data_IF_541925742784
#
_entry.id   IF_541925742784
#
_cell.length_a   1.000
_cell.length_b   1.000
_cell.length_c   1.000
_cell.angle_alpha   90.00
_cell.angle_beta   90.00
_cell.angle_gamma   90.00
#
_symmetry.space_group_name_H-M   'P 1'
#
loop_
_entity.id
_entity.type
_entity.pdbx_description
1 polymer ?
#
# COMPACT_ATOMS: atom_id res chain seq x y z
N UNK A 1 -12.40 9.85 22.33
CA UNK A 1 -11.27 8.59 22.70
C UNK A 1 -12.72 7.53 21.99
N UNK A 2 -13.64 7.20 22.95
CA UNK A 2 -14.86 6.47 22.53
C UNK A 2 -15.22 6.79 21.10
N UNK A 3 -15.84 8.03 20.71
CA UNK A 3 -16.22 8.19 19.43
C UNK A 3 -14.92 8.13 18.33
N UNK A 4 -13.84 8.16 18.39
CA UNK A 4 -12.38 7.88 17.79
C UNK A 4 -12.44 6.16 17.86
N UNK A 5 -12.42 5.54 18.83
CA UNK A 5 -12.39 4.07 18.40
C UNK A 5 -13.76 3.59 17.56
N UNK A 6 -14.54 4.13 17.57
CA UNK A 6 -16.07 3.95 16.89
C UNK A 6 -16.00 4.09 15.11
N UNK A 7 -15.16 5.27 15.29
CA UNK A 7 -14.63 5.74 14.01
C UNK A 7 -13.53 4.89 13.12
N UNK A 8 -12.47 4.68 14.11
CA UNK A 8 -11.69 3.17 13.88
C UNK A 8 -12.18 1.86 13.47
N UNK A 9 -13.68 1.66 14.17
CA UNK A 9 -13.85 0.39 13.64
C UNK A 9 -14.87 0.39 12.64
N UNK A 10 -15.43 0.97 12.36
CA UNK A 10 -16.62 1.34 11.55
C UNK A 10 -15.35 1.69 9.84
N UNK A 11 -14.05 2.17 10.06
CA UNK A 11 -13.17 2.36 8.80
C UNK A 11 -12.45 0.71 8.63
N UNK A 12 -12.19 0.03 9.94
CA UNK A 12 -12.30 -1.35 9.43
C UNK A 12 -13.20 -2.10 9.03
N UNK A 13 -14.51 -1.56 8.96
CA UNK A 13 -15.64 -2.18 7.99
C UNK A 13 -15.26 -1.92 6.22
N UNK A 14 -15.37 -0.57 6.17
CA UNK A 14 -15.16 0.09 5.19
C UNK A 14 -14.04 -0.11 4.29
N UNK A 15 -12.42 -0.26 5.34
CA UNK A 15 -11.89 -0.55 4.53
C UNK A 15 -11.02 -2.01 3.87
N UNK A 16 -12.32 -3.12 4.18
CA UNK A 16 -11.81 -4.46 3.99
C UNK A 16 -12.81 -4.49 2.28
N UNK A 17 -13.40 -3.36 1.71
CA UNK A 17 -13.71 -3.39 0.51
C UNK A 17 -12.76 -2.17 -0.16
N UNK A 18 -11.73 -1.66 0.45
CA UNK A 18 -10.93 -0.72 0.11
C UNK A 18 -9.77 -1.90 -0.69
N UNK A 19 -9.69 -2.84 0.35
CA UNK A 19 -8.11 -3.37 0.08
C UNK A 19 -8.53 -4.48 -0.67
N UNK A 20 -10.09 -5.06 -0.80
CA UNK A 20 -10.23 -6.43 -1.93
C UNK A 20 -9.78 -6.21 -3.66
N UNK A 21 -9.48 -4.78 -3.58
CA UNK A 21 -8.63 -5.07 -5.27
C UNK A 21 -7.47 -6.36 -5.55
N UNK A 22 -7.75 -7.53 -4.65
CA UNK A 22 -6.77 -8.69 -5.07
C UNK A 22 -7.66 -9.70 -4.09
N UNK A 23 -8.52 -10.39 -5.32
CA UNK A 23 -8.99 -11.71 -4.89
C UNK A 23 -10.43 -12.30 -4.28
N UNK A 24 -11.35 -12.33 -4.22
CA UNK A 24 -12.11 -13.01 -4.44
C UNK A 24 -13.49 -12.30 -5.38
N UNK A 25 -13.70 -13.23 -5.71
CA UNK A 25 -15.18 -13.05 -6.80
C UNK A 25 -15.78 -14.13 -6.48
N UNK A 26 -17.18 -13.35 -5.98
CA UNK A 26 -18.67 -14.05 -6.02
C UNK A 26 -18.96 -13.32 -6.95
N UNK A 27 -19.55 -14.16 -7.70
CA UNK A 27 -20.48 -14.41 -8.86
C UNK A 27 -21.63 -13.64 -8.72
N UNK A 28 -22.04 -12.68 -9.34
CA UNK A 28 -22.76 -12.51 -10.06
C UNK A 28 -22.90 -11.71 -11.31
N UNK A 29 -23.36 -12.65 -12.81
CA UNK A 29 -23.65 -11.54 -13.78
C UNK A 29 -24.17 -10.93 -14.12
N UNK A 30 -23.87 -9.73 -13.50
CA UNK A 30 -24.82 -8.32 -14.66
C UNK A 30 -23.75 -7.48 -14.32
N UNK A 31 -23.90 -6.76 -15.74
CA UNK A 31 -23.21 -5.54 -16.07
C UNK A 31 -23.47 -4.42 -15.33
N UNK A 32 -22.32 -3.84 -14.21
CA UNK A 32 -22.53 -2.39 -13.69
C UNK A 32 -21.19 -1.31 -14.10
N UNK A 33 -21.09 -1.07 -14.96
CA UNK A 33 -20.63 0.50 -15.31
C UNK A 33 -20.87 1.33 -13.98
N UNK A 34 -19.96 2.13 -13.16
CA UNK A 34 -20.67 2.62 -11.82
C UNK A 34 -20.65 1.60 -10.61
N UNK A 35 -19.72 2.12 -9.70
CA UNK A 35 -19.65 1.64 -8.30
C UNK A 35 -18.76 1.42 -7.40
N UNK A 36 -17.40 2.33 -8.13
CA UNK A 36 -16.22 2.33 -7.29
C UNK A 36 -16.22 3.87 -6.56
N UNK A 37 -16.78 4.47 -7.16
CA UNK A 37 -16.91 5.80 -6.55
C UNK A 37 -17.50 6.00 -5.69
N UNK A 38 -18.66 5.92 -4.58
CA UNK A 38 -19.16 5.43 -3.32
C UNK A 38 -18.62 4.70 -2.49
N UNK A 39 -17.90 4.10 -2.88
CA UNK A 39 -17.51 3.67 -1.77
C UNK A 39 -15.81 3.87 -1.94
N UNK A 40 -15.36 4.54 -1.83
CA UNK A 40 -13.81 5.65 -2.23
C UNK A 40 -14.60 6.67 -1.19
N UNK A 41 -15.78 7.35 -1.28
CA UNK A 41 -16.20 8.39 -0.90
C UNK A 41 -16.32 8.18 0.79
N UNK A 42 -17.00 7.39 1.28
CA UNK A 42 -17.57 6.29 2.39
C UNK A 42 -16.01 6.50 3.10
N UNK A 43 -14.55 5.92 2.90
CA UNK A 43 -13.58 5.19 3.43
C UNK A 43 -13.57 7.24 3.58
N UNK A 44 -12.76 7.92 2.73
CA UNK A 44 -12.38 8.88 2.70
C UNK A 44 -13.17 10.15 3.37
N UNK A 45 -14.57 10.30 3.65
CA UNK A 45 -15.40 10.90 4.50
C UNK A 45 -14.77 10.34 6.26
N UNK A 46 -14.56 9.13 6.19
CA UNK A 46 -14.64 8.27 7.09
C UNK A 46 -12.94 9.09 8.00
N UNK A 47 -12.13 9.23 7.44
CA UNK A 47 -10.38 9.58 7.41
C UNK A 47 -10.83 10.79 7.81
N UNK A 48 -11.24 11.91 7.00
CA UNK A 48 -11.75 13.29 7.41
C UNK A 48 -12.20 13.34 8.57
N UNK A 49 -13.21 12.11 9.23
CA UNK A 49 -13.41 12.82 10.37
C UNK A 49 -12.53 12.18 11.47
N UNK A 50 -11.69 11.29 11.00
CA UNK A 50 -10.64 10.70 11.95
C UNK A 50 -9.84 12.38 12.70
N UNK A 51 -9.53 12.64 10.82
CA UNK A 51 -8.86 13.97 10.94
C UNK A 51 -8.92 15.16 11.97
N UNK A 52 -10.66 15.62 11.59
CA UNK A 52 -10.92 16.43 12.69
C UNK A 52 -10.95 15.96 13.89
N UNK A 53 -11.12 14.63 14.55
CA UNK A 53 -10.70 14.85 16.07
C UNK A 53 -9.67 14.26 16.45
N UNK A 54 -8.80 14.13 15.74
CA UNK A 54 -7.48 14.09 15.49
C UNK A 54 -7.02 15.83 16.25
N UNK A 55 -7.10 16.40 15.32
CA UNK A 55 -6.85 17.73 15.46
C UNK A 55 -7.75 18.20 16.38
N UNK A 56 -8.82 18.10 17.08
CA UNK A 56 -9.22 18.75 18.71
C UNK A 56 -8.57 18.25 19.56
N UNK A 57 -7.52 17.30 19.36
CA UNK A 57 -6.87 16.64 20.43
C UNK A 57 -5.92 17.51 21.02
N UNK A 58 -5.72 17.46 23.14
CA UNK A 58 -4.32 17.61 22.91
C UNK A 58 -3.59 17.59 22.38
N UNK A 59 -3.38 15.71 22.39
CA UNK A 59 -2.49 14.63 22.54
C UNK A 59 -2.40 13.56 21.62
N UNK A 60 -2.75 14.06 20.24
CA UNK A 60 -3.32 13.53 19.47
C UNK A 60 -2.50 11.63 19.49
N UNK A 61 -0.95 12.02 19.68
CA UNK A 61 0.13 11.09 19.58
C UNK A 61 -0.57 9.86 20.88
N UNK A 62 -0.26 10.54 21.86
CA UNK A 62 -1.09 9.67 22.91
C UNK A 62 -1.95 8.76 22.63
N UNK A 63 -3.25 9.53 21.84
CA UNK A 63 -4.39 8.97 21.64
C UNK A 63 -4.22 7.74 20.72
N UNK A 64 -3.47 7.73 19.78
CA UNK A 64 -3.15 6.92 18.69
C UNK A 64 -2.78 5.68 19.57
N UNK A 65 -1.58 6.19 19.86
CA UNK A 65 -0.31 4.98 20.44
C UNK A 65 -1.88 4.16 21.61
N UNK A 66 -1.92 4.62 21.88
CA UNK A 66 -3.18 3.68 22.99
C UNK A 66 -4.27 3.36 22.33
N UNK A 67 -5.04 3.36 20.91
CA UNK A 67 -5.65 2.47 20.35
C UNK A 67 -4.64 1.49 19.73
N UNK A 68 -3.85 1.28 19.61
CA UNK A 68 -2.75 0.76 18.73
C UNK A 68 -2.38 -0.73 20.02
N UNK A 69 -2.42 0.34 21.44
CA UNK A 69 -1.62 -1.14 22.14
C UNK A 69 -3.01 -1.41 22.80
N UNK A 70 -3.97 -0.97 23.09
CA UNK A 70 -5.38 -1.31 23.05
C UNK A 70 -6.73 -1.58 22.67
N UNK A 71 -6.43 -2.52 21.14
CA UNK A 71 -7.30 -2.96 19.97
C UNK A 71 -8.93 -2.96 20.79
N UNK A 72 -9.50 -1.94 20.95
CA UNK A 72 -10.84 -2.12 21.45
C UNK A 72 -12.18 -2.95 20.81
N UNK A 73 -11.30 -4.36 20.55
CA UNK A 73 -12.40 -5.23 20.31
C UNK A 73 -11.64 -6.30 21.16
N UNK A 74 -12.44 -7.16 22.13
CA UNK A 74 -11.95 -8.14 22.56
C UNK A 74 -12.11 -9.49 21.79
N UNK A 75 -11.40 -9.99 21.34
CA UNK A 75 -11.54 -11.04 20.34
C UNK A 75 -11.26 -12.42 21.68
N UNK A 76 -12.22 -13.25 20.45
CA UNK A 76 -11.91 -15.39 21.17
C UNK A 76 -10.90 -15.97 20.31
N UNK A 77 -9.54 -15.62 20.82
CA UNK A 77 -8.59 -16.66 21.16
C UNK A 77 -8.03 -15.99 22.17
N UNK A 78 -8.35 -16.92 23.17
CA UNK A 78 -7.48 -17.37 24.19
C UNK A 78 -5.60 -17.85 24.07
N UNK A 79 -5.09 -16.71 23.91
CA UNK A 79 -3.58 -17.39 23.53
C UNK A 79 -2.49 -16.22 22.95
N UNK A 80 -2.68 -15.76 22.14
CA UNK A 80 -1.57 -14.29 21.43
C UNK A 80 -1.81 -13.22 21.66
N UNK A 81 -1.25 -12.85 22.71
CA UNK A 81 -0.91 -11.11 23.15
C UNK A 81 -0.16 -10.22 21.89
N UNK A 82 -0.98 -10.74 20.24
CA UNK A 82 -0.20 -9.71 19.33
C UNK A 82 -0.85 -8.58 18.99
N UNK A 83 -0.12 -8.08 18.75
CA UNK A 83 -0.52 -6.47 18.33
C UNK A 83 -0.50 -6.71 17.06
N UNK A 84 -2.02 -6.57 16.57
CA UNK A 84 -3.21 -6.78 15.05
C UNK A 84 -2.80 -5.28 14.64
N UNK A 85 -2.08 -4.96 13.77
CA UNK A 85 -2.16 -3.39 12.56
C UNK A 85 -3.35 -4.11 11.67
N UNK A 86 -4.27 -3.40 11.56
CA UNK A 86 -5.27 -4.11 10.75
C UNK A 86 -5.42 -2.18 9.79
N UNK A 87 -6.23 -2.68 9.17
CA UNK A 87 -6.50 -1.11 7.94
C UNK A 87 -6.62 0.14 8.75
N UNK A 88 -8.03 0.01 9.85
CA UNK A 88 -8.32 1.36 10.52
C UNK A 88 -7.21 1.74 11.63
N UNK A 89 -6.17 0.87 11.75
CA UNK A 89 -4.60 1.18 12.44
C UNK A 89 -4.34 2.19 11.18
N UNK A 90 -4.13 2.11 10.06
CA UNK A 90 -3.32 2.43 8.95
C UNK A 90 -4.28 3.54 8.71
N UNK A 91 -5.29 3.78 8.56
CA UNK A 91 -6.24 4.90 8.12
C UNK A 91 -5.65 6.32 9.65
N UNK A 92 -5.69 5.59 11.15
CA UNK A 92 -5.58 6.23 12.21
C UNK A 92 -4.25 6.64 11.99
N UNK A 93 -3.16 6.29 11.72
CA UNK A 93 -1.43 6.69 11.21
C UNK A 93 -1.14 7.54 10.63
N UNK A 94 -1.82 7.24 9.33
CA UNK A 94 -2.14 8.25 7.81
C UNK A 94 -2.57 9.60 8.48
N UNK A 95 -3.51 9.74 8.80
CA UNK A 95 -4.16 11.06 9.86
C UNK A 95 -3.07 11.91 10.97
N UNK A 96 -2.39 10.89 11.65
CA UNK A 96 -1.18 11.55 12.44
C UNK A 96 -0.49 12.30 11.75
N UNK A 97 -0.07 10.96 10.50
CA UNK A 97 1.23 11.55 9.97
C UNK A 97 0.88 13.06 9.21
N UNK A 98 -0.34 12.91 9.18
CA UNK A 98 -0.84 14.30 8.42
C UNK A 98 -0.48 15.62 9.17
N UNK A 99 -1.17 15.57 10.40
CA UNK A 99 -1.25 16.47 11.05
C UNK A 99 0.23 16.72 12.24
N UNK A 100 1.16 15.82 12.01
CA UNK A 100 2.42 15.93 12.13
C UNK A 100 2.54 16.40 13.53
N UNK A 101 2.20 16.05 14.58
CA UNK A 101 1.96 16.55 16.26
C UNK A 101 3.24 16.33 16.52
N UNK A 102 3.81 17.38 17.66
CA UNK A 102 4.88 17.53 18.86
C UNK A 102 4.95 16.19 19.09
N UNK A 103 5.67 15.38 19.52
CA UNK A 103 5.61 14.15 20.07
C UNK A 103 6.35 14.00 21.51
N UNK A 104 5.48 14.04 22.85
CA UNK A 104 6.23 14.11 23.84
C UNK A 104 7.07 12.87 24.14
N UNK A 105 8.29 13.40 25.04
CA UNK A 105 9.10 12.15 25.52
C UNK A 105 8.84 10.90 25.97
N UNK A 106 7.78 10.71 26.73
CA UNK A 106 6.97 9.70 27.19
C UNK A 106 6.28 8.59 26.19
N UNK A 107 5.29 9.64 25.56
CA UNK A 107 4.80 8.88 24.03
C UNK A 107 6.08 8.23 23.35
N UNK A 108 6.90 8.94 22.55
CA UNK A 108 7.96 8.10 22.22
C UNK A 108 8.49 7.17 22.65
N UNK A 109 8.58 7.31 24.00
CA UNK A 109 9.50 5.93 24.75
C UNK A 109 8.38 4.66 24.94
N UNK A 110 7.22 4.90 24.90
CA UNK A 110 5.94 3.84 24.76
C UNK A 110 5.46 3.48 23.41
N UNK A 111 6.30 4.58 22.67
CA UNK A 111 5.06 4.06 20.97
C UNK A 111 6.71 3.46 20.26
N UNK A 112 7.92 3.34 21.07
CA UNK A 112 9.56 2.71 20.83
C UNK A 112 9.57 1.20 20.96
N UNK A 113 8.93 1.11 22.46
CA UNK A 113 7.98 -0.62 22.93
C UNK A 113 7.19 -1.16 21.82
N UNK A 114 6.25 -0.40 21.22
CA UNK A 114 5.32 -0.69 20.25
C UNK A 114 6.28 -1.45 19.46
N UNK A 115 7.13 -0.60 18.22
CA UNK A 115 7.68 -0.94 17.12
C UNK A 115 8.75 -2.14 16.91
N UNK A 116 9.63 -2.34 19.07
CA UNK A 116 10.20 -3.04 18.78
C UNK A 116 9.50 -4.54 18.54
N UNK A 117 8.19 -4.52 19.34
CA UNK A 117 7.50 -5.85 19.89
C UNK A 117 6.86 -5.94 18.26
N UNK A 118 6.02 -5.45 17.30
CA UNK A 118 6.31 -5.24 15.87
C UNK A 118 7.21 -6.08 14.78
N UNK A 119 8.49 -5.63 15.55
CA UNK A 119 9.66 -5.64 14.74
C UNK A 119 10.18 -7.12 15.02
N UNK A 120 9.80 -7.31 16.38
CA UNK A 120 9.98 -9.07 16.51
C UNK A 120 8.71 -9.73 16.20
N UNK A 121 7.57 -9.63 16.03
CA UNK A 121 6.75 -10.42 15.68
C UNK A 121 6.71 -10.38 13.78
N UNK A 122 7.65 -9.80 13.08
CA UNK A 122 7.87 -10.08 11.82
C UNK A 122 8.33 -11.14 11.61
N UNK A 123 9.31 -10.93 12.44
CA UNK A 123 10.48 -12.20 12.06
C UNK A 123 10.04 -13.55 11.76
N UNK A 124 8.80 -13.76 11.62
CA UNK A 124 7.90 -15.03 11.94
C UNK A 124 7.47 -15.09 11.09
N UNK A 125 6.82 -14.04 9.90
CA UNK A 125 5.64 -13.43 9.23
C UNK A 125 5.82 -12.06 8.01
N UNK A 126 6.54 -12.22 7.30
CA UNK A 126 7.30 -11.29 6.24
C UNK A 126 6.72 -11.18 5.38
N UNK A 127 4.94 -11.94 4.99
CA UNK A 127 4.50 -11.41 4.08
C UNK A 127 3.15 -10.18 4.77
N UNK A 128 2.95 -9.86 6.03
CA UNK A 128 1.97 -9.34 6.50
C UNK A 128 2.34 -7.93 5.97
N UNK A 129 2.35 -6.81 4.84
CA UNK A 129 2.39 -5.86 4.57
C UNK A 129 2.06 -4.70 5.12
N UNK A 130 0.18 -5.06 5.74
CA UNK A 130 -0.14 -4.02 6.69
C UNK A 130 0.92 -3.89 8.28
N UNK A 131 1.20 -5.25 8.53
CA UNK A 131 2.27 -4.87 10.06
C UNK A 131 3.10 -4.06 9.55
N UNK A 132 4.50 -4.41 8.54
CA UNK A 132 5.31 -3.65 8.09
C UNK A 132 5.27 -2.12 8.01
N UNK A 133 3.90 -2.06 6.76
CA UNK A 133 3.37 -0.46 6.83
C UNK A 133 2.81 0.05 8.15
N UNK A 134 2.37 -0.10 9.23
CA UNK A 134 2.29 0.34 10.53
C UNK A 134 3.30 0.51 11.22
N UNK A 135 4.45 -0.30 11.63
CA UNK A 135 5.58 -0.05 12.03
C UNK A 135 6.47 0.96 11.36
N UNK A 136 6.65 1.39 9.94
CA UNK A 136 7.18 2.40 9.17
C UNK A 136 6.30 3.14 9.55
N UNK A 137 4.93 3.64 9.42
CA UNK A 137 4.15 4.50 9.90
C UNK A 137 4.82 4.79 10.95
N UNK A 138 4.73 4.40 12.43
CA UNK A 138 5.05 4.40 13.83
C UNK A 138 6.53 4.82 13.56
N UNK A 139 7.51 4.45 12.97
CA UNK A 139 8.71 4.88 13.01
C UNK A 139 8.96 6.20 12.57
N UNK A 140 8.62 6.78 11.37
CA UNK A 140 8.23 8.10 10.85
C UNK A 140 7.71 9.39 11.92
N UNK A 141 6.58 8.60 12.40
CA UNK A 141 5.57 9.44 13.52
C UNK A 141 5.92 9.79 14.22
N UNK A 142 6.70 9.01 15.07
CA UNK A 142 7.54 9.08 16.33
C UNK A 142 8.56 9.92 16.68
N UNK A 143 9.64 9.37 15.59
CA UNK A 143 10.41 10.02 15.32
C UNK A 143 11.87 8.51 15.44
N UNK A 144 11.56 7.54 15.35
CA UNK A 144 12.15 6.15 16.22
C UNK A 144 13.33 5.44 14.94
N UNK A 145 13.60 6.35 13.62
CA UNK A 145 14.34 5.19 13.23
C UNK A 145 15.47 4.90 13.54
N UNK A 146 16.87 5.56 14.43
CA UNK A 146 17.56 6.13 15.00
C UNK A 146 18.06 4.89 16.09
N UNK A 147 16.74 4.55 16.20
CA UNK A 147 17.02 3.09 17.40
C UNK A 147 17.24 1.67 16.70
N UNK A 148 16.85 1.89 14.98
CA UNK A 148 16.84 0.91 14.34
C UNK A 148 17.60 0.80 13.48
N UNK A 149 18.31 -0.80 12.65
CA UNK A 149 18.68 -0.74 11.62
C UNK A 149 18.40 -0.26 10.38
N UNK A 150 19.19 0.96 9.96
CA UNK A 150 18.36 2.09 8.35
C UNK A 150 18.07 0.84 7.55
N UNK A 151 19.24 0.20 7.37
CA UNK A 151 19.57 -0.76 5.97
C UNK A 151 18.34 -1.96 6.26
N UNK A 152 17.87 -2.59 7.01
CA UNK A 152 16.60 -3.34 7.50
C UNK A 152 15.63 -2.92 7.14
N UNK A 153 15.57 -1.55 7.68
CA UNK A 153 14.16 -0.54 8.09
C UNK A 153 13.82 -0.22 6.34
N UNK A 154 15.36 0.13 5.18
CA UNK A 154 14.91 0.24 3.94
C UNK A 154 14.67 -0.99 3.46
N UNK A 155 14.78 -2.20 3.41
CA UNK A 155 14.55 -3.54 3.14
C UNK A 155 12.89 -4.05 3.47
N UNK A 156 12.58 -3.50 4.69
CA UNK A 156 11.14 -3.64 4.86
C UNK A 156 10.14 -2.76 4.00
N UNK A 157 11.00 -1.51 3.83
CA UNK A 157 10.15 -0.55 3.31
C UNK A 157 9.79 -0.80 1.67
N UNK A 158 10.66 -1.28 0.60
CA UNK A 158 10.88 -2.09 -0.52
C UNK A 158 8.82 -3.45 -0.55
N UNK A 159 8.64 -3.96 0.91
CA UNK A 159 7.76 -4.44 0.65
C UNK A 159 6.18 -3.84 0.60
N UNK A 160 6.33 -2.39 1.38
CA UNK A 160 5.02 -1.52 1.45
C UNK A 160 5.34 -0.59 0.47
N UNK A 161 6.26 -0.55 -0.69
CA UNK A 161 6.64 0.69 -1.59
C UNK A 161 5.59 1.22 -2.69
N UNK A 162 4.60 0.27 -3.05
CA UNK A 162 3.53 0.67 -3.84
C UNK A 162 2.33 1.10 -3.39
N UNK A 163 2.23 0.91 -1.53
CA UNK A 163 1.04 2.34 -1.23
C UNK A 163 1.33 3.63 -1.39
N UNK A 164 0.22 4.75 -1.68
CA UNK A 164 0.09 5.77 -1.63
C UNK A 164 0.90 6.79 -0.70
N UNK A 165 0.97 6.21 0.41
CA UNK A 165 1.63 7.30 1.47
C UNK A 165 3.26 6.61 1.13
N UNK A 166 3.67 5.91 0.83
CA UNK A 166 4.74 5.68 0.77
C UNK A 166 6.26 6.90 0.32
N UNK A 167 5.98 7.66 -0.71
CA UNK A 167 6.71 8.51 -1.15
C UNK A 167 6.71 9.72 0.21
N UNK A 168 5.65 9.90 0.72
CA UNK A 168 5.97 11.01 2.36
C UNK A 168 6.38 10.24 2.94
N UNK A 169 6.60 9.08 3.52
CA UNK A 169 7.32 8.29 4.28
C UNK A 169 8.84 8.21 4.00
N UNK A 170 8.91 7.62 2.94
CA UNK A 170 10.50 7.84 2.49
C UNK A 170 11.36 8.84 2.69
N UNK A 171 10.41 10.13 2.14
CA UNK A 171 11.07 11.36 2.83
C UNK A 171 10.90 11.87 3.97
N UNK A 172 9.66 11.50 4.92
CA UNK A 172 10.14 11.98 6.03
C UNK A 172 10.87 11.08 6.98
N UNK A 173 11.20 9.71 6.76
CA UNK A 173 11.91 8.43 7.04
C UNK A 173 13.94 8.99 6.67
N UNK A 174 13.90 9.97 5.65
CA UNK A 174 14.98 10.46 5.25
C UNK A 174 15.75 9.70 4.34
N UNK A 175 15.24 8.75 3.94
CA UNK A 175 15.85 7.84 2.79
C UNK A 175 15.91 8.27 1.64
N UNK A 176 15.74 9.78 1.13
CA UNK A 176 15.91 10.49 0.30
C UNK A 176 17.33 10.47 -0.71
N UNK A 177 18.11 10.33 0.32
CA UNK A 177 19.60 10.17 -0.02
C UNK A 177 20.12 8.67 -0.48
N UNK A 178 18.92 8.06 -0.45
CA UNK A 178 19.41 6.28 -0.90
C UNK A 178 18.51 5.87 -1.75
N UNK A 179 17.76 7.44 -2.63
CA UNK A 179 16.55 6.61 -3.28
C UNK A 179 17.56 5.59 -4.47
N UNK A 180 18.89 5.84 -4.83
CA UNK A 180 19.43 5.25 -5.93
C UNK A 180 19.64 3.71 -5.42
N UNK A 181 20.07 3.54 -4.53
CA UNK A 181 20.29 2.02 -4.05
C UNK A 181 18.48 1.49 -4.13
N UNK A 182 17.90 2.36 -3.31
CA UNK A 182 16.59 1.58 -3.11
C UNK A 182 15.55 1.38 -4.84
N UNK A 183 16.02 1.94 -5.45
CA UNK A 183 15.43 2.19 -7.06
C UNK A 183 16.17 0.69 -7.69
N UNK A 184 17.33 0.35 -7.52
CA UNK A 184 17.99 -0.75 -7.74
C UNK A 184 17.51 -1.69 -7.13
N UNK A 185 17.22 -1.85 -6.19
CA UNK A 185 16.77 -3.09 -5.04
C UNK A 185 15.40 -3.31 -5.99
N UNK A 186 13.91 -1.95 -5.92
CA UNK A 186 13.15 -2.67 -6.55
C UNK A 186 13.35 -3.46 -7.96
N UNK A 187 14.15 -2.36 -8.47
CA UNK A 187 14.48 -3.44 -10.30
C UNK A 187 14.58 -5.02 -9.86
N UNK A 188 15.75 -5.04 -8.71
CA UNK A 188 16.34 -6.72 -8.85
C UNK A 188 15.11 -7.53 -8.46
N UNK A 189 13.78 -7.08 -7.82
CA UNK A 189 12.61 -7.31 -7.12
C UNK A 189 11.89 -7.41 -8.41
N UNK A 190 11.58 -7.22 -9.25
CA UNK A 190 11.16 -7.09 -10.65
C UNK A 190 9.65 -5.91 -10.25
N UNK A 191 9.85 -5.24 -9.31
CA UNK A 191 8.85 -3.70 -8.97
C UNK A 191 8.82 -2.83 -9.76
N UNK A 192 9.07 -3.10 -10.88
CA UNK A 192 9.63 -2.01 -12.37
C UNK A 192 8.42 -0.53 -11.64
N UNK A 193 6.77 -0.56 -12.10
CA UNK A 193 6.04 0.49 -11.86
C UNK A 193 6.68 1.28 -10.47
N UNK A 194 6.74 0.55 -8.90
CA UNK A 194 6.92 1.50 -7.73
C UNK A 194 8.58 1.65 -8.10
N UNK A 195 9.72 1.36 -8.48
CA UNK A 195 11.01 1.96 -8.94
C UNK A 195 10.68 3.13 -10.28
N UNK A 196 9.62 2.55 -11.27
CA UNK A 196 9.73 4.19 -12.42
C UNK A 196 9.42 5.17 -11.27
N UNK A 197 8.49 5.02 -10.22
CA UNK A 197 7.43 6.14 -9.71
C UNK A 197 8.72 7.23 -8.75
N UNK A 198 9.52 6.25 -7.92
CA UNK A 198 10.25 6.72 -6.89
C UNK A 198 11.36 7.31 -7.87
N UNK A 199 11.94 6.83 -9.50
CA UNK A 199 12.99 7.08 -10.12
C UNK A 199 12.28 8.65 -10.55
N UNK A 200 10.79 8.55 -10.82
CA UNK A 200 10.11 9.91 -11.35
C UNK A 200 10.58 11.00 -10.12
N UNK A 201 10.08 10.77 -9.07
CA UNK A 201 9.57 11.70 -7.82
C UNK A 201 11.28 12.52 -7.59
N UNK A 202 12.36 12.01 -7.98
CA UNK A 202 13.43 12.03 -7.38
C UNK A 202 14.52 12.05 -8.20
N UNK A 203 13.63 12.00 -9.57
CA UNK A 203 14.71 12.49 -11.22
C UNK A 203 16.04 11.71 -11.22
N UNK A 204 16.26 10.54 -10.78
CA UNK A 204 17.39 9.66 -10.72
C UNK A 204 17.37 8.92 -11.85
N UNK A 205 16.37 8.90 -12.98
CA UNK A 205 16.67 8.23 -14.09
C UNK A 205 15.96 9.05 -15.44
N UNK A 206 16.65 8.55 -17.00
CA UNK A 206 16.17 9.30 -17.34
C UNK A 206 15.10 8.50 -18.33
N UNK A 207 14.21 9.84 -19.46
CA UNK A 207 12.63 8.92 -19.80
C UNK A 207 12.58 7.63 -20.45
N UNK A 208 13.98 7.49 -21.13
CA UNK A 208 13.91 6.04 -21.77
C UNK A 208 14.47 5.31 -21.14
N UNK A 209 15.07 5.25 -20.26
CA UNK A 209 15.20 3.92 -18.75
C UNK A 209 13.63 3.68 -18.23
N UNK A 210 12.83 4.79 -18.18
CA UNK A 210 11.77 5.03 -17.37
C UNK A 210 10.85 3.66 -18.42
N UNK A 211 10.62 4.10 -19.30
CA UNK A 211 10.02 3.73 -20.32
C UNK A 211 10.11 2.25 -20.53
N UNK A 212 11.52 1.89 -20.73
CA UNK A 212 11.83 0.68 -20.64
C UNK A 212 11.83 -0.12 -19.71
N UNK A 213 11.72 0.16 -18.85
CA UNK A 213 11.54 -0.20 -17.72
C UNK A 213 9.97 -0.84 -17.48
N UNK A 214 9.39 0.32 -17.86
CA UNK A 214 7.77 -0.07 -17.73
C UNK A 214 7.30 -1.03 -18.80
N UNK A 215 7.97 -0.90 -19.80
CA UNK A 215 7.47 -1.77 -21.02
C UNK A 215 8.16 -3.18 -20.49
N UNK A 216 9.15 -3.76 -19.92
CA UNK A 216 9.65 -4.79 -19.34
C UNK A 216 8.59 -5.34 -18.71
N UNK A 217 8.03 -4.34 -17.95
CA UNK A 217 6.95 -4.97 -16.33
C UNK A 217 5.53 -5.54 -17.41
N UNK A 218 5.77 -4.65 -18.71
CA UNK A 218 4.54 -5.49 -19.47
C UNK A 218 4.19 -5.96 -19.92
N UNK A 219 6.00 -6.89 -20.81
CA UNK A 219 6.03 -8.19 -21.27
C UNK A 219 5.96 -9.17 -20.30
N UNK A 220 6.90 -9.00 -18.63
CA UNK A 220 6.72 -9.79 -18.11
C UNK A 220 4.98 -10.13 -17.33
N UNK A 221 4.19 -9.23 -17.48
CA UNK A 221 3.18 -9.29 -17.04
C UNK A 221 2.48 -10.24 -18.04
N UNK A 222 2.74 -10.13 -19.27
CA UNK A 222 1.90 -11.01 -20.46
C UNK A 222 2.63 -12.60 -20.69
N UNK A 223 3.85 -12.39 -20.02
CA UNK A 223 4.60 -13.99 -20.25
C UNK A 223 3.78 -14.78 -19.04
N UNK A 224 3.43 -13.80 -18.12
CA UNK A 224 3.16 -14.51 -16.70
C UNK A 224 1.32 -15.19 -17.34
N UNK A 225 0.85 -14.69 -18.00
CA UNK A 225 -0.68 -14.51 -18.34
C UNK A 225 -0.86 -15.89 -19.55
N UNK A 226 0.22 -15.68 -20.54
CA UNK A 226 0.34 -16.69 -21.45
C UNK A 226 0.46 -18.23 -20.72
N UNK A 227 1.85 -17.98 -20.27
CA UNK A 227 2.38 -19.29 -19.95
C UNK A 227 1.32 -19.76 -18.48
N UNK A 228 0.12 -19.43 -17.79
CA UNK A 228 -1.22 -19.76 -17.50
C UNK A 228 -1.78 -19.88 -18.15
N UNK A 229 -2.45 -19.17 -19.25
CA UNK A 229 -3.39 -19.93 -20.54
C UNK A 229 -2.81 -21.74 -20.73
N UNK A 230 -1.34 -21.39 -21.43
CA UNK A 230 -1.22 -22.63 -21.77
C UNK A 230 -0.96 -24.07 -20.78
N UNK A 231 -1.33 -23.57 -19.73
CA UNK A 231 -0.79 -25.06 -18.97
C UNK A 231 -2.41 -25.21 -18.65
N UNK A 232 -3.11 -24.88 -18.80
CA UNK A 232 -4.63 -25.20 -18.08
C UNK A 232 -5.47 -24.99 -19.48
N UNK A 233 -7.29 -25.77 -19.31
CA UNK A 233 -8.04 -25.39 -20.35
C UNK A 233 -8.93 -25.19 -19.82
N UNK A 234 -8.83 -25.00 -18.36
CA UNK A 234 -9.96 -24.45 -17.71
C UNK A 234 -9.84 -22.55 -18.20
N UNK A 235 -11.42 -22.07 -18.44
CA UNK A 235 -11.77 -20.47 -18.34
C UNK A 235 -11.92 -19.72 -17.14
N UNK A 236 -12.23 -20.39 -16.39
CA UNK A 236 -11.79 -19.80 -14.86
C UNK A 236 -10.51 -19.55 -15.10
N UNK A 237 -9.20 -20.50 -14.80
CA UNK A 237 -8.01 -19.77 -14.31
C UNK A 237 -7.68 -19.01 -15.62
N UNK A 238 -8.07 -19.05 -16.80
CA UNK A 238 -7.83 -18.28 -17.99
C UNK A 238 -8.03 -17.23 -17.52
N UNK A 239 -9.60 -16.66 -17.17
CA UNK A 239 -10.03 -15.35 -16.75
C UNK A 239 -9.33 -14.78 -15.82
N UNK A 240 -9.24 -15.52 -14.86
CA UNK A 240 -8.24 -14.88 -13.90
C UNK A 240 -6.75 -14.11 -13.72
N UNK A 241 -6.15 -15.06 -14.51
CA UNK A 241 -4.83 -14.89 -15.51
C UNK A 241 -4.78 -14.26 -16.14
N UNK A 242 -5.67 -13.42 -17.27
CA UNK A 242 -6.25 -12.27 -18.04
C UNK A 242 -6.42 -10.96 -17.12
N UNK A 243 -6.89 -11.31 -15.79
CA UNK A 243 -8.02 -10.26 -14.81
C UNK A 243 -6.37 -9.76 -13.91
N UNK A 244 -5.46 -10.81 -13.76
CA UNK A 244 -3.92 -10.34 -13.23
C UNK A 244 -3.23 -9.17 -14.13
N UNK A 245 -3.02 -9.96 -15.33
CA UNK A 245 -2.39 -9.12 -16.39
C UNK A 245 -3.27 -8.00 -16.64
N UNK A 246 -4.70 -7.68 -16.50
CA UNK A 246 -5.62 -6.39 -16.80
C UNK A 246 -5.12 -5.66 -15.73
N UNK A 247 -5.03 -5.85 -14.40
CA UNK A 247 -4.77 -5.31 -13.65
C UNK A 247 -3.49 -4.79 -13.32
N UNK A 248 -2.83 -5.50 -13.61
CA UNK A 248 -1.54 -5.10 -13.61
C UNK A 248 -0.95 -3.55 -14.48
N UNK A 249 -1.38 -4.01 -15.55
CA UNK A 249 -0.95 -3.00 -17.19
C UNK A 249 -2.01 -1.76 -16.87
N UNK A 250 -3.17 -1.58 -15.61
CA UNK A 250 -3.77 -0.75 -15.14
C UNK A 250 -3.17 0.26 -14.22
N UNK A 251 -1.81 -0.60 -13.23
CA UNK A 251 -1.09 -0.10 -12.67
C UNK A 251 0.00 0.75 -13.15
N UNK A 252 0.44 0.42 -14.36
CA UNK A 252 1.37 1.07 -15.24
C UNK A 252 0.60 2.36 -15.85
N UNK A 253 -0.63 2.34 -16.50
CA UNK A 253 -1.39 3.64 -16.61
C UNK A 253 -1.71 4.26 -15.93
N UNK A 254 -2.01 4.54 -14.57
CA UNK A 254 -2.07 4.83 -13.19
C UNK A 254 -1.01 5.81 -13.04
N UNK A 255 0.58 4.93 -12.83
CA UNK A 255 1.93 5.50 -13.32
C UNK A 255 2.35 6.22 -13.93
N UNK A 256 1.72 5.66 -15.22
CA UNK A 256 2.09 7.14 -16.12
C UNK A 256 1.14 8.61 -16.24
N UNK A 257 -0.27 7.87 -15.66
CA UNK A 257 -0.95 9.69 -15.34
C UNK A 257 -0.45 10.44 -14.48
N UNK A 258 -0.13 9.58 -13.34
CA UNK A 258 0.70 10.19 -11.69
C UNK A 258 2.06 11.14 -12.21
N UNK A 259 2.66 10.76 -13.31
CA UNK A 259 4.00 11.05 -13.69
C UNK A 259 3.53 11.51 -15.51
N UNK A 260 3.41 12.84 -15.62
CA UNK A 260 3.57 12.97 -17.03
C UNK A 260 4.58 12.52 -17.64
N UNK A 261 6.69 12.67 -17.23
CA UNK A 261 7.13 12.90 -17.52
C UNK A 261 7.33 11.41 -18.73
N UNK A 262 6.50 10.14 -17.97
CA UNK A 262 6.30 8.76 -18.90
C UNK A 262 5.65 9.18 -19.41
N UNK A 263 4.85 10.01 -20.20
CA UNK A 263 3.99 10.27 -21.38
C UNK A 263 4.56 9.44 -22.79
N UNK A 264 4.43 8.32 -23.19
CA UNK A 264 4.84 8.17 -24.25
C UNK A 264 3.25 7.27 -25.17
N UNK A 265 3.32 7.78 -26.27
CA UNK A 265 1.75 7.61 -27.07
C UNK A 265 2.11 5.96 -27.69
N UNK A 266 3.08 5.68 -27.92
CA UNK A 266 3.26 4.28 -28.59
C UNK A 266 3.36 2.94 -26.93
N UNK A 267 3.50 3.53 -26.09
CA UNK A 267 3.37 2.78 -24.64
C UNK A 267 2.15 2.51 -24.15
N UNK A 268 1.32 3.62 -24.12
CA UNK A 268 -0.03 3.69 -24.25
C UNK A 268 -1.03 3.25 -24.73
N UNK A 269 -0.72 3.20 -26.10
CA UNK A 269 -1.05 2.29 -27.52
C UNK A 269 -1.09 0.79 -27.05
N UNK A 270 0.10 0.79 -26.95
CA UNK A 270 0.62 -0.57 -26.81
C UNK A 270 0.17 -1.36 -25.62
N UNK A 271 -0.32 -0.81 -24.43
CA UNK A 271 -1.30 -0.95 -23.37
C UNK A 271 -2.52 -1.50 -23.68
N UNK A 272 -3.32 -0.01 -23.81
CA UNK A 272 -4.62 0.00 -24.32
C UNK A 272 -5.11 -0.67 -24.96
N UNK A 273 -4.19 -1.31 -26.22
CA UNK A 273 -4.37 -2.26 -27.25
C UNK A 273 -4.28 -3.71 -26.60
N UNK A 274 -3.75 -3.85 -25.75
CA UNK A 274 -3.42 -5.35 -25.34
C UNK A 274 -4.72 -5.26 -23.86
N UNK A 275 -5.23 -4.29 -23.33
CA UNK A 275 -6.15 -4.06 -22.54
C UNK A 275 -7.14 -4.88 -23.13
N UNK A 276 -7.66 -4.09 -24.53
CA UNK A 276 -8.90 -4.53 -25.39
C UNK A 276 -8.91 -5.77 -25.27
N UNK A 277 -7.64 -6.71 -26.17
CA UNK A 277 -7.29 -7.54 -26.20
C UNK A 277 -8.02 -9.08 -24.97
N UNK A 278 -7.38 -8.86 -24.11
CA UNK A 278 -7.62 -9.07 -22.86
C UNK A 278 -9.05 -9.40 -22.60
N UNK A 279 -9.95 -7.97 -22.40
CA UNK A 279 -11.12 -8.14 -22.56
C UNK A 279 -11.95 -9.33 -23.84
N UNK A 280 -11.83 -8.86 -24.46
CA UNK A 280 -12.49 -9.92 -25.62
C UNK A 280 -11.89 -10.93 -25.75
N UNK A 281 -10.89 -11.83 -25.13
CA UNK A 281 -11.31 -12.88 -25.02
C UNK A 281 -11.41 -13.22 -23.48
N UNK A 282 -12.51 -12.96 -22.50
CA UNK A 282 -12.29 -13.04 -21.58
C UNK A 282 -13.80 -14.34 -21.48
N UNK A 283 -14.24 -15.29 -21.03
CA UNK A 283 -15.37 -16.18 -20.96
C UNK A 283 -15.07 -17.12 -22.39
N UNK A 284 -13.64 -17.41 -22.79
CA UNK A 284 -13.21 -18.10 -24.22
C UNK A 284 -11.82 -18.89 -23.48
#
# INVERSE_FOLDING_TARGET
MKELIYLAIQSKHAVASYMDNQLSPTMDGTSLHLDTNEKTDGVESLCNDILVHLQESSDPSRIVLNILQNPSVPRCREGDNDVIIDGSCICLLEQLMRISPNIKPRVREEALKLALDLKANMKGNTENSLVILGFLLILSIYGLLTSFNEHEVLELFAFVAHHKIAMKLFETLGFANKVYEFVENLIRRKQFVVAARFSCAYNVADKKQLVDMLLEHVQNAKLICEGSCEKTNSIEIKDKARDEEIASLETVLQCISDNKSLESEDLLDKIQNRILELKAHKGK
#
